data_IF_587193789220
#
_entry.id   IF_587193789220
#
_cell.length_a   1.000
_cell.length_b   1.000
_cell.length_c   1.000
_cell.angle_alpha   90.00
_cell.angle_beta   90.00
_cell.angle_gamma   90.00
#
_symmetry.space_group_name_H-M   'P 1'
#
loop_
_entity.id
_entity.type
_entity.pdbx_description
1 polymer ?
#
# COMPACT_ATOMS: atom_id res chain seq x y z
N UNK A 1 -21.33 -4.05 8.14
CA UNK A 1 -21.20 -2.60 6.99
C UNK A 1 -21.55 -2.85 5.48
N UNK A 2 -22.28 -2.19 4.86
CA UNK A 2 -22.48 -2.57 3.38
C UNK A 2 -21.50 -1.98 2.30
N UNK A 3 -21.15 -2.23 1.26
CA UNK A 3 -20.30 -1.78 0.13
C UNK A 3 -19.91 -0.19 0.16
N UNK A 4 -20.98 0.47 0.40
CA UNK A 4 -21.34 2.11 0.07
C UNK A 4 -20.32 2.40 1.16
N UNK A 5 -20.86 1.86 2.80
CA UNK A 5 -19.95 2.27 3.54
C UNK A 5 -18.53 2.38 3.66
N UNK A 6 -18.30 1.13 3.32
CA UNK A 6 -16.78 0.16 3.58
C UNK A 6 -16.04 1.46 2.67
N UNK A 7 -16.53 1.69 1.08
CA UNK A 7 -16.16 2.47 0.52
C UNK A 7 -15.79 4.07 0.88
N UNK A 8 -17.01 4.75 1.48
CA UNK A 8 -16.76 5.75 2.39
C UNK A 8 -15.60 5.95 3.33
N UNK A 9 -15.85 4.96 4.47
CA UNK A 9 -14.50 4.50 5.31
C UNK A 9 -13.57 4.53 4.89
N UNK A 10 -13.11 3.61 3.40
CA UNK A 10 -11.59 4.35 2.75
C UNK A 10 -11.69 5.26 2.47
N UNK A 11 -12.35 6.21 1.62
CA UNK A 11 -11.88 7.58 1.28
C UNK A 11 -11.85 8.46 2.01
N UNK A 12 -12.62 8.42 3.38
CA UNK A 12 -12.80 8.98 4.36
C UNK A 12 -11.19 8.91 4.97
N UNK A 13 -10.95 7.92 5.45
CA UNK A 13 -9.51 7.54 6.01
C UNK A 13 -8.22 8.05 4.56
N UNK A 14 -8.58 8.03 3.85
CA UNK A 14 -7.28 8.18 3.17
C UNK A 14 -7.17 9.88 2.39
N UNK A 15 -8.40 10.66 2.10
CA UNK A 15 -8.41 12.09 2.22
C UNK A 15 -8.15 12.33 3.92
N UNK A 16 -7.69 11.70 4.91
CA UNK A 16 -7.34 12.57 6.05
C UNK A 16 -6.21 12.51 6.38
N UNK A 17 -5.34 11.64 5.77
CA UNK A 17 -4.14 11.49 5.96
C UNK A 17 -3.57 12.12 4.19
N UNK A 18 -4.49 13.10 3.79
CA UNK A 18 -3.85 13.55 2.59
C UNK A 18 -3.62 13.40 1.40
N UNK A 19 -4.32 12.36 0.88
CA UNK A 19 -4.24 11.27 -0.34
C UNK A 19 -5.35 12.32 -1.43
N UNK A 20 -4.96 12.40 -2.37
CA UNK A 20 -5.86 12.80 -3.42
C UNK A 20 -6.28 11.61 -4.34
N UNK A 21 -8.16 11.56 -4.62
CA UNK A 21 -8.16 11.15 -5.39
C UNK A 21 -8.20 11.05 -6.70
N UNK A 22 -7.65 10.34 -7.70
CA UNK A 22 -7.79 10.29 -9.04
C UNK A 22 -8.41 9.29 -10.02
N UNK A 23 -9.53 9.53 -10.31
CA UNK A 23 -10.25 7.96 -10.85
C UNK A 23 -10.41 6.83 -10.18
N UNK A 24 -9.93 5.93 -9.98
CA UNK A 24 -10.02 4.85 -9.11
C UNK A 24 -9.15 4.67 -8.21
N UNK A 25 -7.90 4.99 -7.99
CA UNK A 25 -6.63 5.54 -6.95
C UNK A 25 -6.77 6.95 -6.63
N UNK A 26 -6.16 6.59 -5.46
CA UNK A 26 -5.72 8.05 -4.31
C UNK A 26 -3.96 7.85 -4.47
N UNK A 27 -3.70 8.76 -4.34
CA UNK A 27 -2.14 9.35 -4.76
C UNK A 27 -1.77 9.77 -3.30
N UNK A 28 -0.58 9.75 -2.96
CA UNK A 28 0.18 11.32 -2.00
C UNK A 28 1.88 10.55 -2.48
N UNK A 29 2.36 12.17 -2.36
CA UNK A 29 3.57 12.00 -3.26
C UNK A 29 4.73 12.37 -1.41
N UNK A 30 5.67 11.92 -2.06
CA UNK A 30 6.87 12.43 -0.93
C UNK A 30 7.29 12.75 -1.14
N UNK A 31 9.02 13.61 -0.06
CA UNK A 31 9.69 14.69 -0.90
C UNK A 31 10.65 13.97 -1.38
N UNK A 32 10.95 12.76 -1.58
CA UNK A 32 11.72 12.43 -2.49
C UNK A 32 11.62 11.86 -3.91
N UNK A 33 10.34 12.03 -4.42
CA UNK A 33 9.95 11.78 -5.62
C UNK A 33 9.26 10.08 -5.44
N UNK A 34 9.05 9.72 -4.33
CA UNK A 34 8.46 8.64 -3.86
C UNK A 34 6.79 9.08 -4.34
N UNK A 35 5.95 8.25 -5.21
CA UNK A 35 4.57 8.53 -5.37
C UNK A 35 3.73 7.18 -4.58
N UNK A 36 3.07 7.27 -3.60
CA UNK A 36 2.23 6.60 -3.55
C UNK A 36 0.94 6.36 -3.77
N UNK A 37 0.62 5.04 -4.43
CA UNK A 37 -1.07 5.35 -5.03
C UNK A 37 -1.89 3.99 -4.02
N UNK A 38 -2.96 4.16 -3.94
CA UNK A 38 -3.47 2.93 -3.31
C UNK A 38 -5.46 2.72 -4.31
N UNK A 39 -5.13 1.69 -4.26
CA UNK A 39 -6.50 1.00 -5.14
C UNK A 39 -7.11 -0.37 -3.88
N UNK A 40 -8.34 0.51 -3.74
CA UNK A 40 -9.61 -0.87 -3.30
C UNK A 40 -9.85 -1.86 -4.42
N UNK A 41 -9.64 -2.72 -4.61
CA UNK A 41 -9.69 -3.86 -5.54
C UNK A 41 -10.99 -4.81 -4.87
N UNK A 42 -11.90 -5.44 -5.70
CA UNK A 42 -12.80 -5.94 -5.32
C UNK A 42 -12.60 -7.09 -5.73
N UNK A 43 -12.31 -8.36 -5.03
CA UNK A 43 -12.49 -9.72 -5.31
C UNK A 43 -13.30 -10.07 -6.00
N UNK A 44 -12.97 -11.23 -7.19
CA UNK A 44 -14.22 -11.40 -8.17
C UNK A 44 -14.93 -13.01 -7.19
N UNK A 45 -14.30 -12.88 -6.01
CA UNK A 45 -15.04 -14.02 -5.17
C UNK A 45 -16.48 -14.30 -4.10
N UNK A 46 -16.39 -13.14 -3.82
CA UNK A 46 -17.51 -12.67 -3.10
C UNK A 46 -17.90 -10.89 -2.79
N UNK A 47 -17.97 -11.04 -1.74
CA UNK A 47 -18.16 -9.28 -1.42
C UNK A 47 -16.99 -9.01 -0.26
N UNK A 48 -15.61 -9.03 -1.17
CA UNK A 48 -14.30 -8.74 -0.35
C UNK A 48 -13.59 -7.70 -1.17
N UNK A 49 -12.81 -7.04 -0.07
CA UNK A 49 -11.71 -6.13 -1.08
C UNK A 49 -10.65 -6.31 -0.88
N UNK A 50 -9.70 -6.22 -1.27
CA UNK A 50 -8.26 -5.53 -1.55
C UNK A 50 -7.77 -4.41 -1.29
N UNK A 51 -7.44 -3.83 -0.06
CA UNK A 51 -6.92 -2.11 -0.08
C UNK A 51 -5.27 -2.55 -0.38
N UNK A 52 -5.34 -2.57 -1.76
CA UNK A 52 -4.00 -2.37 -2.16
C UNK A 52 -3.12 -1.06 -2.37
N UNK A 53 -1.54 -1.11 -1.80
CA UNK A 53 -0.86 0.11 -2.35
C UNK A 53 0.46 -0.25 -2.76
N UNK A 54 1.36 1.06 -4.00
CA UNK A 54 1.82 0.90 -4.78
C UNK A 54 2.74 2.41 -4.44
N UNK A 55 4.11 2.12 -4.92
CA UNK A 55 5.17 2.86 -4.52
C UNK A 55 5.64 2.78 -6.37
N UNK A 56 5.65 4.17 -6.84
CA UNK A 56 6.26 4.57 -7.79
C UNK A 56 7.77 5.36 -7.51
N UNK A 57 8.97 4.62 -7.96
CA UNK A 57 9.87 5.26 -7.48
C UNK A 57 10.51 6.44 -7.87
N UNK A 58 10.31 6.75 -9.18
CA UNK A 58 10.91 8.06 -10.06
C UNK A 58 9.74 8.53 -10.60
N UNK A 59 8.69 8.78 -9.80
CA UNK A 59 7.45 9.50 -10.31
C UNK A 59 8.24 11.27 -9.86
N UNK A 60 9.21 11.90 -10.98
CA UNK A 60 9.54 13.18 -11.01
C UNK A 60 8.69 14.18 -11.25
N UNK A 61 7.48 13.85 -12.65
CA UNK A 61 6.36 14.70 -12.99
C UNK A 61 5.49 14.62 -12.22
N UNK A 62 4.59 15.60 -10.97
CA UNK A 62 3.71 15.49 -10.27
C UNK A 62 2.30 15.82 -10.64
N UNK A 63 2.26 15.79 -12.30
CA UNK A 63 1.30 15.77 -13.46
C UNK A 63 0.83 14.52 -13.89
N UNK A 64 1.51 13.56 -13.70
CA UNK A 64 1.57 12.34 -13.79
C UNK A 64 0.94 11.24 -13.06
N UNK A 65 -0.35 10.83 -13.39
CA UNK A 65 -1.18 10.12 -12.15
C UNK A 65 -0.41 8.60 -12.98
N UNK A 66 -0.08 7.58 -12.52
CA UNK A 66 0.45 6.11 -12.99
C UNK A 66 -0.69 5.41 -12.39
N UNK A 67 -1.32 4.58 -12.83
CA UNK A 67 -2.29 3.18 -13.18
C UNK A 67 -1.05 2.19 -11.96
N UNK A 68 -1.95 1.40 -11.10
CA UNK A 68 -1.35 0.33 -10.71
C UNK A 68 -0.49 -0.42 -11.35
N UNK A 69 -0.56 -1.05 -12.21
CA UNK A 69 0.52 -2.14 -13.44
C UNK A 69 1.60 -1.27 -13.73
N UNK A 70 1.48 0.20 -13.59
CA UNK A 70 3.14 0.46 -13.80
C UNK A 70 4.10 0.62 -12.19
N UNK A 71 3.67 0.09 -11.70
CA UNK A 71 4.35 0.41 -10.04
C UNK A 71 5.24 -0.04 -10.01
N UNK A 72 5.86 -0.09 -9.13
CA UNK A 72 7.76 -0.80 -8.71
C UNK A 72 7.63 -1.68 -7.67
N UNK A 73 6.90 -1.39 -6.37
CA UNK A 73 6.79 -2.02 -5.20
C UNK A 73 5.50 -1.58 -5.12
N UNK A 74 4.74 -3.11 -4.57
CA UNK A 74 3.31 -3.28 -4.09
C UNK A 74 3.59 -4.04 -2.92
N UNK A 75 2.10 -3.42 -2.25
CA UNK A 75 2.03 -4.27 -0.95
C UNK A 75 0.22 -4.52 -0.58
N UNK A 76 -0.19 -5.10 0.23
CA UNK A 76 -1.44 -4.85 0.97
C UNK A 76 -1.18 -4.89 2.04
N UNK A 77 -2.52 -4.13 2.95
CA UNK A 77 -3.10 -4.03 4.14
C UNK A 77 -3.60 -5.25 4.45
N UNK A 78 -3.37 -5.57 5.58
CA UNK A 78 -3.61 -6.77 6.27
C UNK A 78 -4.39 -6.30 7.23
N UNK A 79 -5.97 -7.47 7.70
CA UNK A 79 -6.80 -7.15 9.17
C UNK A 79 -6.35 -8.87 9.84
N UNK A 80 -6.97 -8.67 11.17
CA UNK A 80 -7.21 -9.47 11.46
C UNK A 80 -8.46 -10.22 10.95
N UNK A 81 -8.42 -11.44 10.29
CA UNK A 81 -9.81 -12.55 10.24
C UNK A 81 -10.65 -12.31 10.93
N UNK A 82 -11.95 -12.64 10.68
CA UNK A 82 -12.78 -12.77 11.51
C UNK A 82 -13.91 -14.38 11.34
N UNK A 83 -13.18 -15.17 10.41
CA UNK A 83 -13.06 -16.46 10.44
C UNK A 83 -11.63 -16.85 10.42
N UNK A 84 -11.84 -17.91 11.54
CA UNK A 84 -10.80 -19.16 12.12
C UNK A 84 -10.18 -19.66 10.92
N UNK A 85 -9.22 -19.82 11.08
CA UNK A 85 -8.50 -21.22 10.32
C UNK A 85 -8.38 -22.68 10.47
N UNK A 86 -7.95 -23.58 10.40
CA UNK A 86 -8.03 -25.03 10.08
C UNK A 86 -7.52 -25.04 11.70
N UNK A 87 -6.66 -24.38 12.40
CA UNK A 87 -6.28 -24.70 13.86
C UNK A 87 -7.12 -23.40 15.20
N UNK A 88 -8.53 -23.43 14.67
CA UNK A 88 -9.18 -22.47 15.14
C UNK A 88 -9.00 -20.97 16.23
N UNK A 89 -7.65 -20.81 15.19
CA UNK A 89 -7.24 -19.29 15.43
C UNK A 89 -7.39 -17.94 14.37
N UNK A 90 -7.56 -17.12 14.73
CA UNK A 90 -7.65 -15.43 13.91
C UNK A 90 -6.49 -15.26 13.42
N UNK A 91 -5.60 -15.12 12.04
CA UNK A 91 -5.32 -15.01 11.24
C UNK A 91 -5.11 -13.22 11.30
N UNK A 92 -3.59 -12.78 10.44
CA UNK A 92 -3.59 -12.01 9.33
C UNK A 92 -4.46 -12.34 8.10
N UNK A 93 -4.71 -11.25 7.36
CA UNK A 93 -5.83 -11.51 6.12
C UNK A 93 -5.65 -10.21 4.96
N UNK A 94 -5.30 -10.31 4.09
CA UNK A 94 -5.52 -9.36 3.09
C UNK A 94 -7.01 -9.41 2.38
N UNK A 95 -8.03 -10.02 2.15
CA UNK A 95 -9.28 -10.51 2.34
C UNK A 95 -9.77 -9.49 3.42
N UNK A 96 -10.70 -8.56 3.12
CA UNK A 96 -11.52 -7.68 4.09
C UNK A 96 -12.53 -7.76 4.10
N UNK A 97 -13.44 -8.87 4.68
CA UNK A 97 -14.55 -9.45 4.52
C UNK A 97 -15.34 -8.30 5.24
N UNK A 98 -15.30 -7.46 5.00
CA UNK A 98 -16.05 -6.06 5.78
C UNK A 98 -17.23 -5.88 5.67
N UNK A 99 -18.32 -7.16 5.93
CA UNK A 99 -19.77 -7.20 6.23
C UNK A 99 -19.49 -8.11 7.41
N UNK A 100 -18.74 -8.41 7.84
CA UNK A 100 -17.88 -9.15 9.28
C UNK A 100 -17.59 -8.11 10.29
N UNK A 101 -16.79 -6.99 10.04
CA UNK A 101 -16.40 -6.33 10.80
C UNK A 101 -17.36 -5.23 10.99
N UNK A 102 -17.45 -4.79 12.85
CA UNK A 102 -18.02 -3.17 12.70
C UNK A 102 -17.06 -2.20 12.34
N UNK A 103 -17.60 -0.74 11.84
CA UNK A 103 -17.07 0.04 11.13
C UNK A 103 -15.83 0.18 11.96
N UNK A 104 -16.10 0.81 13.65
CA UNK A 104 -14.87 1.35 14.86
C UNK A 104 -13.87 0.75 14.40
N UNK A 105 -14.08 -1.11 14.10
CA UNK A 105 -12.95 -2.01 14.83
C UNK A 105 -12.17 -1.98 12.91
N UNK A 106 -12.71 -1.96 11.53
CA UNK A 106 -12.43 -2.09 10.61
C UNK A 106 -11.41 -0.83 10.65
N UNK A 107 -11.84 0.65 10.72
CA UNK A 107 -11.47 1.66 10.90
C UNK A 107 -10.06 1.41 11.70
N UNK A 108 -9.95 1.26 12.47
CA UNK A 108 -8.64 1.09 13.68
C UNK A 108 -7.91 0.37 12.92
N UNK A 109 -7.75 -1.08 12.31
CA UNK A 109 -7.07 -1.93 11.15
C UNK A 109 -6.29 -1.41 10.21
N UNK A 110 -7.36 -0.31 9.37
CA UNK A 110 -7.33 0.26 8.07
C UNK A 110 -6.44 1.10 8.40
N UNK A 111 -6.34 2.17 9.69
CA UNK A 111 -5.83 3.26 9.92
C UNK A 111 -4.50 3.11 10.54
N UNK A 112 -4.41 1.92 11.13
CA UNK A 112 -2.86 1.01 11.84
C UNK A 112 -1.82 1.16 10.19
N UNK A 113 -2.61 -0.07 9.46
CA UNK A 113 -2.16 -0.39 8.08
C UNK A 113 -1.66 1.10 7.43
N UNK A 114 -2.59 1.93 7.16
CA UNK A 114 -1.93 3.26 6.55
C UNK A 114 -0.39 3.73 7.00
N UNK A 115 -0.76 4.28 8.30
CA UNK A 115 0.25 4.30 8.99
C UNK A 115 1.02 3.94 9.30
N UNK A 116 1.71 2.25 9.26
CA UNK A 116 2.63 1.79 9.24
C UNK A 116 3.12 1.16 8.33
N UNK A 117 2.69 1.00 7.18
CA UNK A 117 2.98 0.83 5.94
C UNK A 117 2.98 1.50 4.75
N UNK A 118 1.98 2.70 4.89
CA UNK A 118 1.90 3.09 3.93
C UNK A 118 2.71 4.43 4.13
N UNK A 119 2.11 5.57 5.06
CA UNK A 119 2.91 6.79 5.81
C UNK A 119 4.32 6.80 6.37
N UNK A 120 4.70 5.53 6.95
CA UNK A 120 5.82 5.52 7.15
C UNK A 120 7.00 5.45 5.96
N UNK A 121 6.81 4.56 4.81
CA UNK A 121 7.95 4.48 3.50
C UNK A 121 7.34 6.32 3.31
N UNK A 122 6.23 6.68 3.09
CA UNK A 122 6.14 8.18 2.18
C UNK A 122 6.83 9.42 2.91
N UNK A 123 7.38 8.81 4.82
CA UNK A 123 7.91 9.92 5.18
C UNK A 123 8.90 9.72 5.59
N UNK A 124 9.57 8.32 5.53
CA UNK A 124 10.83 8.31 5.84
C UNK A 124 11.92 7.72 4.42
N UNK A 125 11.13 7.27 3.15
CA UNK A 125 11.89 7.17 2.12
C UNK A 125 12.29 5.87 1.49
N UNK A 126 12.83 5.80 0.82
CA UNK A 126 13.33 4.73 0.07
C UNK A 126 13.76 3.36 1.21
N UNK A 127 14.69 3.89 2.19
CA UNK A 127 15.15 2.76 3.12
C UNK A 127 14.17 2.21 3.29
N UNK A 128 13.28 2.24 3.90
CA UNK A 128 11.86 2.08 4.32
C UNK A 128 11.32 0.46 3.48
N UNK A 129 10.97 1.32 2.34
CA UNK A 129 10.70 0.36 1.25
C UNK A 129 11.44 -0.73 0.96
N UNK A 130 12.87 -0.58 0.74
CA UNK A 130 13.90 -1.22 0.83
C UNK A 130 13.60 -2.70 2.07
N UNK A 131 13.35 -1.98 3.41
CA UNK A 131 13.54 -2.81 4.22
C UNK A 131 12.12 -3.79 4.31
N UNK A 132 11.16 -3.27 3.65
CA UNK A 132 9.68 -3.79 3.80
C UNK A 132 9.78 -4.65 2.49
N UNK A 133 10.46 -4.53 1.42
CA UNK A 133 10.79 -5.64 0.48
C UNK A 133 11.42 -6.81 1.20
N UNK A 134 12.68 -6.40 1.55
CA UNK A 134 13.70 -7.84 2.10
C UNK A 134 12.82 -8.19 3.35
N UNK A 135 11.95 -8.02 3.92
CA UNK A 135 11.44 -8.93 5.30
C UNK A 135 9.93 -9.02 4.42
N UNK A 136 9.49 -9.52 3.21
CA UNK A 136 8.42 -9.06 3.01
C UNK A 136 7.04 -9.06 2.60
N UNK A 137 6.89 -7.53 3.53
CA UNK A 137 5.59 -6.76 3.86
C UNK A 137 5.52 -6.10 2.41
N UNK A 138 6.08 -5.82 1.44
CA UNK A 138 5.82 -5.45 0.19
C UNK A 138 6.93 -6.70 -1.20
N UNK A 139 6.31 -6.70 -2.39
CA UNK A 139 7.04 -7.02 -3.12
C UNK A 139 7.41 -6.11 -4.71
N UNK A 140 8.13 -6.44 -5.19
CA UNK A 140 8.41 -6.06 -6.29
C UNK A 140 7.35 -6.09 -7.29
N UNK A 141 6.51 -5.45 -7.89
CA UNK A 141 5.47 -5.86 -8.83
C UNK A 141 6.20 -5.57 -10.24
N UNK A 142 6.71 -5.95 -10.47
CA UNK A 142 7.32 -6.62 -12.13
C UNK A 142 7.03 -8.16 -12.59
N UNK A 143 7.05 -8.26 -14.31
CA UNK A 143 6.86 -9.38 -14.22
C UNK A 143 7.97 -9.57 -15.01
N UNK A 144 9.10 -9.12 -15.18
CA UNK A 144 10.40 -9.59 -15.72
C UNK A 144 11.28 -9.33 -14.50
N UNK A 145 12.12 -10.60 -14.70
CA UNK A 145 13.39 -10.62 -13.24
C UNK A 145 14.57 -9.21 -13.97
N UNK A 146 14.90 -8.65 -15.11
CA UNK A 146 15.72 -7.95 -15.35
C UNK A 146 14.90 -6.47 -14.62
N UNK A 147 13.87 -6.26 -14.76
CA UNK A 147 12.96 -5.29 -13.64
C UNK A 147 13.15 -5.04 -12.22
N UNK A 148 13.28 -6.50 -11.50
CA UNK A 148 13.46 -6.39 -10.53
C UNK A 148 14.66 -6.51 -10.03
N UNK A 149 15.79 -6.45 -10.54
CA UNK A 149 17.15 -5.90 -10.00
C UNK A 149 17.47 -4.31 -10.69
N UNK A 150 16.54 -4.21 -11.37
CA UNK A 150 16.07 -2.05 -11.92
C UNK A 150 15.71 -1.83 -10.52
N UNK A 151 14.62 -2.23 -10.10
CA UNK A 151 14.08 -1.67 -8.68
C UNK A 151 14.69 -1.99 -7.43
N UNK A 152 15.38 -2.84 -7.28
CA UNK A 152 16.03 -3.19 -6.33
C UNK A 152 17.62 -2.09 -6.58
N UNK A 153 17.99 -2.26 -7.38
CA UNK A 153 19.12 -0.91 -7.55
C UNK A 153 18.85 0.43 -7.37
N UNK A 154 17.83 0.75 -7.69
CA UNK A 154 16.81 2.47 -7.66
C UNK A 154 16.80 2.60 -6.04
N UNK A 155 16.18 1.23 -5.34
CA UNK A 155 16.22 1.59 -3.21
C UNK A 155 17.46 1.70 -2.81
N UNK A 156 18.66 0.47 -3.54
CA UNK A 156 20.08 0.48 -3.00
C UNK A 156 20.71 1.74 -3.10
N UNK A 157 20.69 2.50 -4.50
CA UNK A 157 21.31 3.39 -4.94
C UNK A 157 21.12 4.54 -3.62
N UNK A 158 20.43 5.12 -3.82
CA UNK A 158 19.49 6.22 -2.83
C UNK A 158 20.48 5.75 -1.46
N UNK A 159 20.51 4.88 -0.72
CA UNK A 159 20.95 4.21 0.67
C UNK A 159 22.68 4.47 0.04
N UNK A 160 23.88 4.68 -0.90
CA UNK A 160 24.75 5.12 -1.16
C UNK A 160 25.57 6.33 -1.51
N UNK A 161 24.25 7.17 -1.94
CA UNK A 161 24.39 8.33 -2.43
C UNK A 161 24.44 9.08 -1.06
N UNK A 162 23.97 8.88 -0.02
CA UNK A 162 24.34 9.75 1.31
C UNK A 162 25.04 9.48 1.73
N UNK A 163 25.90 8.88 1.71
CA UNK A 163 27.42 8.68 2.10
C UNK A 163 28.19 9.45 1.31
N UNK A 164 27.98 10.01 0.26
CA UNK A 164 29.24 10.73 -0.27
C UNK A 164 29.12 12.31 -0.50
N UNK A 165 28.43 12.84 0.51
CA UNK A 165 28.00 14.10 1.13
C UNK A 165 28.52 14.31 2.02
N UNK A 166 29.75 13.91 2.38
CA UNK A 166 30.42 14.64 3.30
C UNK A 166 31.97 15.24 3.10
#
# INVERSE_FOLDING_TARGET
MDTKNFKNLCDRLLKKYGFKKKKTMYYKDSNDGIRCGVYLQRSYYGKVYYFNYYYFLDNSDVKVFPQYFEADVYGRITVLSKIKDWDDNYHQTALIEYELYEEKELEEYLEKGIRDEILLPVKKGRQVIYDMVKSGICIIYKFKSKEEEEVMQKLYDFKTGEGQKS
#
